data_IF_778515937047
#
_entry.id   IF_778515937047
#
_cell.length_a   1.000
_cell.length_b   1.000
_cell.length_c   1.000
_cell.angle_alpha   90.00
_cell.angle_beta   90.00
_cell.angle_gamma   90.00
#
_symmetry.space_group_name_H-M   'P 1'
#
loop_
_entity.id
_entity.type
_entity.pdbx_description
1 polymer ?
#
# COMPACT_ATOMS: atom_id res chain seq x y z
N UNK A 1 -21.89 13.96 14.40
CA UNK A 1 -20.56 15.07 14.06
C UNK A 1 -20.58 15.75 15.08
N UNK A 2 -19.10 16.22 15.62
CA UNK A 2 -19.04 17.37 16.85
C UNK A 2 -18.92 18.68 16.07
N UNK A 3 -19.77 18.94 16.08
CA UNK A 3 -19.55 20.77 15.64
C UNK A 3 -19.11 21.63 16.24
N UNK A 4 -18.64 21.29 17.27
CA UNK A 4 -17.73 22.38 18.11
C UNK A 4 -16.03 21.89 17.61
N UNK A 5 -15.85 20.76 17.96
CA UNK A 5 -14.30 20.12 17.00
C UNK A 5 -14.20 20.86 15.47
N UNK A 6 -15.17 20.89 14.67
CA UNK A 6 -15.68 21.35 13.47
C UNK A 6 -14.92 22.78 13.46
N UNK A 7 -15.88 23.27 14.39
CA UNK A 7 -15.86 24.77 14.50
C UNK A 7 -14.34 25.26 14.79
N UNK A 8 -13.86 24.70 15.86
CA UNK A 8 -12.45 24.82 16.24
C UNK A 8 -11.57 24.61 15.20
N UNK A 9 -11.62 23.48 14.57
CA UNK A 9 -10.48 23.33 13.78
C UNK A 9 -10.60 24.44 12.05
N UNK A 10 -12.05 24.64 11.58
CA UNK A 10 -11.68 25.96 10.82
C UNK A 10 -11.32 27.23 11.22
N UNK A 11 -11.34 27.71 12.77
CA UNK A 11 -10.85 28.88 13.32
C UNK A 11 -9.21 28.98 12.97
N UNK A 12 -8.75 27.38 13.33
CA UNK A 12 -7.35 27.25 13.40
C UNK A 12 -6.98 27.51 12.03
N UNK A 13 -7.14 26.70 11.02
CA UNK A 13 -6.85 26.82 9.45
C UNK A 13 -7.06 27.80 8.99
N UNK A 14 -8.30 29.19 9.52
CA UNK A 14 -8.24 30.17 9.03
C UNK A 14 -6.96 30.99 9.68
N UNK A 15 -6.75 30.87 10.90
CA UNK A 15 -5.77 31.57 11.56
C UNK A 15 -4.55 31.37 11.00
N UNK A 16 -4.37 29.95 10.67
CA UNK A 16 -2.77 29.55 10.10
C UNK A 16 -2.61 30.07 8.48
N UNK A 17 -3.41 30.45 8.01
CA UNK A 17 -3.91 31.13 6.58
C UNK A 17 -3.53 32.70 6.77
N UNK A 18 -3.33 33.53 8.26
CA UNK A 18 -3.95 34.62 9.00
C UNK A 18 -4.76 35.66 8.04
N UNK A 19 -6.17 34.85 8.01
CA UNK A 19 -7.34 35.54 7.77
C UNK A 19 -8.22 36.39 8.72
N UNK A 20 -8.74 36.88 8.47
CA UNK A 20 -9.83 37.22 9.41
C UNK A 20 -11.16 36.80 9.27
N UNK A 21 -12.21 36.60 10.26
CA UNK A 21 -13.23 36.07 9.86
C UNK A 21 -13.99 37.04 8.99
N UNK A 22 -13.84 37.90 8.74
CA UNK A 22 -14.39 38.74 7.67
C UNK A 22 -13.85 38.53 5.91
N UNK A 23 -12.33 38.49 5.78
CA UNK A 23 -11.93 38.12 4.85
C UNK A 23 -12.04 36.85 4.40
N UNK A 24 -12.61 35.86 5.38
CA UNK A 24 -12.73 34.08 4.97
C UNK A 24 -14.22 34.71 4.46
N UNK A 25 -15.16 35.15 5.29
CA UNK A 25 -16.73 35.05 5.01
C UNK A 25 -16.96 36.03 3.09
N UNK A 26 -15.61 36.91 2.73
CA UNK A 26 -16.32 37.74 1.58
C UNK A 26 -15.23 36.27 0.69
N UNK A 27 -14.37 35.74 0.76
CA UNK A 27 -14.05 35.04 -0.28
C UNK A 27 -15.11 33.58 -0.61
N UNK A 28 -15.74 33.73 0.43
CA UNK A 28 -16.92 31.96 0.47
C UNK A 28 -18.77 33.27 0.01
N UNK A 29 -18.89 34.53 -0.10
CA UNK A 29 -19.51 35.31 -0.40
C UNK A 29 -20.81 35.37 0.47
N UNK A 30 -20.28 35.38 1.96
CA UNK A 30 -20.75 35.37 3.39
C UNK A 30 -20.87 35.89 4.21
N UNK A 31 -21.36 36.15 5.64
CA UNK A 31 -21.15 37.10 6.36
C UNK A 31 -20.14 36.66 7.28
N UNK A 32 -19.47 37.57 8.23
CA UNK A 32 -18.43 37.58 9.19
C UNK A 32 -19.21 36.85 10.35
N UNK A 33 -20.66 37.10 10.69
CA UNK A 33 -21.18 36.04 11.44
C UNK A 33 -21.65 34.92 10.73
N UNK A 34 -21.24 34.35 10.12
CA UNK A 34 -22.05 33.34 9.48
C UNK A 34 -20.17 32.09 9.95
N UNK A 35 -19.08 32.75 9.79
CA UNK A 35 -18.06 32.42 10.19
C UNK A 35 -18.07 32.21 11.24
N UNK A 36 -18.33 33.13 11.83
CA UNK A 36 -17.96 33.28 13.26
C UNK A 36 -19.31 31.89 14.45
N UNK A 37 -20.56 31.74 13.74
CA UNK A 37 -21.45 30.93 14.20
C UNK A 37 -20.64 29.42 13.68
N UNK A 38 -20.05 29.30 12.63
CA UNK A 38 -19.36 27.96 12.26
C UNK A 38 -18.02 27.94 13.53
N UNK A 39 -17.65 28.77 13.55
CA UNK A 39 -16.34 28.58 14.61
C UNK A 39 -16.53 28.50 15.95
N UNK A 40 -17.29 28.96 16.41
CA UNK A 40 -18.31 28.75 17.85
C UNK A 40 -19.00 27.38 18.06
N UNK A 41 -18.88 26.35 16.61
CA UNK A 41 -19.74 25.12 16.65
C UNK A 41 -21.20 25.38 16.86
N UNK A 42 -21.94 26.51 16.86
CA UNK A 42 -23.25 26.92 17.13
C UNK A 42 -23.84 26.27 15.51
N UNK A 43 -23.34 26.15 14.49
CA UNK A 43 -23.88 25.41 13.06
C UNK A 43 -22.49 24.99 12.25
N UNK A 44 -22.93 24.11 11.21
CA UNK A 44 -22.43 23.38 10.29
C UNK A 44 -21.99 24.46 8.87
N UNK A 45 -21.19 24.21 8.21
CA UNK A 45 -21.28 24.64 6.93
C UNK A 45 -22.16 23.69 6.13
N UNK A 46 -22.59 24.34 4.95
CA UNK A 46 -23.87 23.61 4.34
C UNK A 46 -22.60 22.47 3.47
N UNK A 47 -22.94 21.47 2.74
CA UNK A 47 -22.44 20.83 1.80
C UNK A 47 -22.14 21.40 0.18
N UNK A 48 -22.59 22.71 -0.04
CA UNK A 48 -22.30 22.96 -1.19
C UNK A 48 -21.10 24.28 -1.18
N UNK A 49 -20.89 24.71 0.28
CA UNK A 49 -19.80 25.84 0.76
C UNK A 49 -18.47 24.68 1.45
N UNK A 50 -18.40 23.50 1.80
CA UNK A 50 -17.78 22.91 2.29
C UNK A 50 -16.18 22.64 1.28
N UNK A 51 -16.32 22.57 0.28
CA UNK A 51 -15.37 21.92 -1.16
C UNK A 51 -14.84 23.71 -1.47
N UNK A 52 -15.31 24.39 -1.51
CA UNK A 52 -15.00 26.01 -1.39
C UNK A 52 -13.79 26.32 0.01
N UNK A 53 -14.41 25.68 0.57
CA UNK A 53 -14.27 26.40 1.77
C UNK A 53 -12.62 25.71 2.40
N UNK A 54 -12.90 24.69 1.91
CA UNK A 54 -11.75 23.93 2.32
C UNK A 54 -10.32 23.92 0.79
N UNK A 55 -10.98 23.91 -0.12
CA UNK A 55 -9.90 25.29 -0.87
C UNK A 55 -9.40 26.50 0.01
N UNK A 56 -9.76 27.12 0.00
CA UNK A 56 -9.39 28.61 1.24
C UNK A 56 -8.98 28.34 2.19
N UNK A 57 -9.18 27.37 2.57
CA UNK A 57 -8.59 26.43 3.91
C UNK A 57 -7.32 25.71 3.97
N UNK A 58 -7.00 25.71 2.38
CA UNK A 58 -5.86 24.63 1.88
C UNK A 58 -5.86 23.42 2.84
N UNK A 59 -6.93 22.70 3.31
CA UNK A 59 -7.48 21.23 3.63
C UNK A 59 -8.25 20.50 3.08
N UNK A 60 -8.46 19.49 3.11
CA UNK A 60 -9.65 18.63 2.78
C UNK A 60 -11.37 18.61 3.19
N UNK A 61 -11.84 18.53 2.93
CA UNK A 61 -13.73 18.18 3.26
C UNK A 61 -13.82 17.30 4.25
N UNK A 62 -13.08 16.14 4.20
CA UNK A 62 -12.91 15.25 5.60
C UNK A 62 -12.39 15.72 6.53
N UNK A 63 -11.24 16.20 6.64
CA UNK A 63 -10.45 17.13 7.79
C UNK A 63 -11.65 18.10 7.78
N UNK A 64 -12.28 19.09 7.83
CA UNK A 64 -13.10 19.74 8.11
C UNK A 64 -14.63 18.94 9.35
N UNK A 65 -14.52 18.32 8.53
CA UNK A 65 -16.21 17.34 8.96
C UNK A 65 -15.51 16.37 10.18
N UNK A 66 -14.29 16.35 9.86
CA UNK A 66 -13.65 15.07 11.40
C UNK A 66 -13.36 16.43 12.31
N UNK A 67 -13.30 17.99 12.15
CA UNK A 67 -12.46 18.81 12.85
C UNK A 67 -11.14 18.94 13.35
N UNK A 68 -10.22 17.73 12.48
CA UNK A 68 -8.82 17.17 13.03
C UNK A 68 -7.84 17.06 11.56
N UNK A 69 -7.06 17.88 11.78
CA UNK A 69 -5.75 17.62 10.82
C UNK A 69 -5.68 16.21 10.26
N UNK A 70 -6.19 15.29 9.66
CA UNK A 70 -5.27 13.76 9.48
C UNK A 70 -4.14 14.16 9.27
N UNK A 71 -3.69 13.53 10.26
CA UNK A 71 -2.59 13.74 10.66
C UNK A 71 -1.38 13.23 9.13
N UNK A 72 -0.39 13.61 8.79
CA UNK A 72 0.27 12.34 7.49
C UNK A 72 0.63 11.73 8.02
N UNK A 73 0.30 10.62 8.90
CA UNK A 73 0.27 9.40 8.68
C UNK A 73 -0.44 8.92 7.70
N UNK A 74 -1.55 9.54 7.34
CA UNK A 74 -1.89 8.63 5.80
C UNK A 74 -0.65 9.18 4.40
N UNK A 75 -0.03 10.50 4.78
CA UNK A 75 0.95 10.32 3.80
C UNK A 75 2.22 9.30 3.87
N UNK A 76 2.40 9.24 5.55
CA UNK A 76 3.35 8.33 5.59
C UNK A 76 3.19 6.56 5.36
N UNK A 77 1.63 6.16 5.09
CA UNK A 77 0.73 5.17 4.92
C UNK A 77 0.91 5.01 3.38
N UNK A 78 1.52 5.16 2.37
CA UNK A 78 0.82 5.62 1.12
C UNK A 78 2.59 4.72 0.39
N UNK A 79 2.33 3.77 -0.14
CA UNK A 79 3.56 3.13 -0.70
C UNK A 79 3.44 3.30 -1.86
N UNK A 80 4.22 3.77 -2.96
CA UNK A 80 4.57 3.35 -4.43
C UNK A 80 5.80 2.67 -5.11
N UNK A 81 4.86 1.54 -5.89
CA UNK A 81 5.78 0.65 -6.32
C UNK A 81 5.65 0.12 -7.65
N UNK A 82 6.59 -0.48 -8.24
CA UNK A 82 6.43 -1.28 -9.81
C UNK A 82 6.67 -2.48 -9.32
N UNK A 83 5.92 -3.22 -10.32
CA UNK A 83 6.31 -5.00 -10.31
C UNK A 83 6.61 -5.20 -12.01
N UNK A 84 7.09 -6.52 -11.63
CA UNK A 84 7.56 -7.35 -12.94
C UNK A 84 7.60 -8.99 -12.92
N UNK A 85 6.99 -9.16 -13.68
CA UNK A 85 7.17 -11.09 -13.34
C UNK A 85 7.87 -11.49 -14.34
N UNK A 86 8.28 -12.90 -13.93
CA UNK A 86 9.58 -13.55 -14.48
C UNK A 86 9.06 -15.04 -13.91
N UNK A 87 9.51 -16.37 -15.16
CA UNK A 87 9.54 -17.66 -15.05
C UNK A 87 10.50 -17.71 -13.92
N UNK A 88 10.91 -18.77 -13.23
CA UNK A 88 11.19 -19.33 -12.43
C UNK A 88 12.69 -19.51 -12.88
N UNK A 89 12.75 -19.92 -13.88
CA UNK A 89 14.09 -20.42 -14.76
C UNK A 89 15.36 -19.01 -14.55
N UNK A 90 14.74 -17.97 -15.10
CA UNK A 90 15.23 -16.28 -14.88
C UNK A 90 15.96 -16.41 -13.49
N UNK A 91 16.31 -17.42 -12.32
CA UNK A 91 16.03 -16.86 -10.88
C UNK A 91 17.54 -16.23 -10.99
N UNK A 92 18.22 -17.21 -11.50
CA UNK A 92 20.11 -17.22 -11.40
C UNK A 92 20.07 -15.91 -11.86
N UNK A 93 19.82 -15.11 -13.03
CA UNK A 93 20.45 -14.45 -13.79
C UNK A 93 19.78 -12.82 -13.40
N UNK A 94 18.06 -13.14 -12.70
CA UNK A 94 17.81 -12.03 -11.88
C UNK A 94 18.67 -11.68 -10.56
N UNK A 95 19.04 -12.69 -9.90
CA UNK A 95 19.48 -12.50 -8.67
C UNK A 95 21.53 -12.15 -8.88
N UNK A 96 21.91 -12.67 -9.86
CA UNK A 96 23.39 -12.08 -10.29
C UNK A 96 23.01 -10.84 -10.89
N UNK A 97 22.08 -10.84 -11.52
CA UNK A 97 22.05 -8.40 -12.47
C UNK A 97 22.11 -7.79 -11.08
N UNK A 98 21.17 -8.04 -9.71
CA UNK A 98 20.94 -7.05 -8.89
C UNK A 98 21.89 -6.77 -8.37
N UNK A 99 23.31 -8.14 -8.14
CA UNK A 99 24.05 -8.09 -7.07
C UNK A 99 25.39 -7.54 -8.11
N UNK A 100 25.15 -7.69 -9.03
CA UNK A 100 26.32 -6.75 -9.92
C UNK A 100 25.74 -5.46 -9.92
N UNK A 101 24.99 -4.62 -9.13
CA UNK A 101 24.68 -3.21 -8.98
C UNK A 101 24.88 -2.27 -7.92
N UNK A 102 26.51 -1.70 -8.07
CA UNK A 102 26.73 -1.29 -6.61
C UNK A 102 26.53 -0.53 -5.96
N UNK A 103 24.72 0.26 -6.70
CA UNK A 103 24.38 1.28 -6.23
C UNK A 103 23.20 0.57 -4.92
N UNK A 104 22.95 -1.18 -4.83
CA UNK A 104 22.08 -1.64 -4.26
C UNK A 104 23.37 -2.44 -2.85
N UNK A 105 22.63 -2.27 -2.10
CA UNK A 105 23.55 -2.77 -0.81
C UNK A 105 22.38 -4.76 -0.93
N UNK A 106 23.17 -5.84 -1.10
CA UNK A 106 21.98 -6.98 -0.83
C UNK A 106 22.03 -7.08 0.58
N UNK A 107 21.00 -7.06 1.29
CA UNK A 107 20.62 -7.50 2.47
C UNK A 107 20.14 -8.90 2.60
N UNK A 108 20.03 -9.83 2.14
CA UNK A 108 19.79 -11.65 2.23
C UNK A 108 18.76 -12.29 1.99
N UNK A 109 18.82 -13.27 1.94
CA UNK A 109 17.02 -13.56 1.72
C UNK A 109 16.39 -14.75 2.63
N UNK A 110 15.00 -13.97 2.22
CA UNK A 110 14.13 -14.67 3.88
C UNK A 110 13.02 -15.58 3.37
N UNK A 111 12.83 -16.34 4.13
CA UNK A 111 11.52 -17.13 4.16
C UNK A 111 10.23 -16.55 4.47
N UNK A 112 9.45 -16.52 4.25
CA UNK A 112 8.00 -15.58 4.49
C UNK A 112 7.20 -16.41 4.38
N UNK A 113 6.42 -16.58 4.88
CA UNK A 113 4.49 -17.65 5.14
C UNK A 113 3.80 -16.08 5.65
N UNK A 114 2.57 -15.72 4.46
CA UNK A 114 1.51 -14.60 4.73
C UNK A 114 0.43 -15.52 5.07
N UNK A 115 0.10 -15.05 5.98
CA UNK A 115 -1.10 -15.92 5.90
C UNK A 115 -2.61 -14.81 5.61
N UNK A 116 -3.72 -14.57 4.80
CA UNK A 116 -4.20 -13.44 4.33
C UNK A 116 -6.10 -14.10 5.32
N UNK A 117 -6.45 -12.75 5.58
CA UNK A 117 -7.71 -13.01 6.58
C UNK A 117 -8.69 -12.19 5.78
N UNK A 118 -9.77 -12.26 5.90
CA UNK A 118 -10.83 -11.38 5.47
C UNK A 118 -11.99 -10.78 6.99
N UNK A 119 -12.57 -10.05 6.84
CA UNK A 119 -13.37 -9.97 8.12
C UNK A 119 -14.59 -10.63 8.10
N UNK A 120 -15.28 -11.15 9.76
CA UNK A 120 -16.39 -11.64 9.18
C UNK A 120 -17.89 -11.02 8.94
N UNK A 121 -17.50 -9.78 8.88
CA UNK A 121 -18.74 -8.90 8.99
C UNK A 121 -18.69 -8.68 7.05
N UNK A 122 -20.00 -8.63 6.69
CA UNK A 122 -20.03 -8.65 5.53
C UNK A 122 -19.81 -6.60 5.11
N UNK A 123 -19.98 -6.18 5.87
CA UNK A 123 -19.68 -4.54 5.30
C UNK A 123 -18.62 -4.03 5.62
N UNK A 124 -17.61 -5.09 6.59
CA UNK A 124 -15.89 -5.12 6.29
C UNK A 124 -15.17 -5.87 5.39
N UNK A 125 -15.80 -6.62 4.25
CA UNK A 125 -15.38 -7.45 3.21
C UNK A 125 -14.21 -6.54 2.58
N UNK A 126 -12.89 -6.93 2.96
CA UNK A 126 -11.92 -6.61 2.65
C UNK A 126 -11.44 -6.48 1.13
N UNK A 127 -12.25 -7.87 0.68
CA UNK A 127 -12.35 -8.12 -0.67
C UNK A 127 -13.33 -7.45 -1.75
N UNK A 128 -14.24 -6.83 -0.79
CA UNK A 128 -14.98 -5.88 -1.71
C UNK A 128 -14.51 -4.95 -3.06
N UNK A 129 -15.61 -4.72 -3.63
CA UNK A 129 -14.79 -3.62 -4.73
C UNK A 129 -14.61 -2.21 -4.06
N UNK A 130 -15.66 -2.10 -2.79
CA UNK A 130 -15.47 -0.88 -2.44
C UNK A 130 -14.28 -0.65 -1.33
N UNK A 131 -14.07 -1.66 -0.75
CA UNK A 131 -12.85 -2.00 -0.12
C UNK A 131 -11.28 -1.84 -0.82
N UNK A 132 -10.82 -3.12 -1.68
CA UNK A 132 -10.41 -3.37 -2.44
C UNK A 132 -9.07 -3.48 -1.52
N UNK A 133 -8.72 -4.28 -0.38
CA UNK A 133 -7.88 -4.35 0.50
C UNK A 133 -7.52 -5.76 0.55
N UNK A 134 -6.18 -5.58 1.39
CA UNK A 134 -5.67 -7.15 1.95
C UNK A 134 -5.33 -7.26 3.64
N UNK A 135 -6.03 -7.96 4.20
CA UNK A 135 -5.25 -8.14 5.64
C UNK A 135 -4.38 -8.77 5.88
N UNK A 136 -3.63 -8.91 5.96
CA UNK A 136 -2.07 -10.06 5.85
C UNK A 136 -1.75 -10.07 7.51
N UNK A 137 -0.94 -11.43 8.14
CA UNK A 137 0.02 -11.84 8.72
C UNK A 137 1.20 -12.40 8.10
N UNK A 138 2.61 -11.55 8.10
CA UNK A 138 3.55 -12.25 7.46
C UNK A 138 4.40 -12.16 8.41
N UNK A 139 4.85 -13.51 8.56
CA UNK A 139 5.48 -14.12 9.34
C UNK A 139 7.65 -14.56 8.67
N UNK A 140 8.19 -13.50 8.25
CA UNK A 140 9.55 -13.80 8.19
C UNK A 140 10.68 -14.38 8.45
N UNK A 141 10.99 -15.31 8.16
CA UNK A 141 12.42 -16.43 9.36
C UNK A 141 13.46 -16.15 8.36
N UNK A 142 14.67 -16.13 9.19
CA UNK A 142 16.41 -15.91 8.54
C UNK A 142 16.91 -16.75 9.42
N UNK A 143 18.24 -16.49 9.37
CA UNK A 143 19.01 -17.64 9.73
C UNK A 143 18.86 -17.46 11.35
N UNK A 144 18.68 -16.53 12.40
CA UNK A 144 18.52 -16.18 13.57
C UNK A 144 17.11 -15.17 14.18
N UNK A 145 16.69 -14.80 13.17
CA UNK A 145 15.80 -14.14 13.13
C UNK A 145 14.35 -14.55 12.98
N UNK A 146 13.47 -14.16 13.61
CA UNK A 146 11.87 -14.05 12.89
C UNK A 146 11.12 -12.78 13.45
N UNK A 147 10.43 -12.95 12.44
CA UNK A 147 9.61 -11.26 12.71
C UNK A 147 8.18 -11.71 11.59
N UNK A 148 7.38 -10.56 12.87
CA UNK A 148 6.04 -11.47 12.39
C UNK A 148 5.44 -9.40 12.07
N UNK A 149 4.89 -9.61 10.72
CA UNK A 149 4.14 -8.19 10.24
C UNK A 149 2.60 -8.22 10.22
N UNK A 150 1.71 -7.49 10.76
CA UNK A 150 0.22 -7.01 10.51
C UNK A 150 0.11 -6.26 9.14
N UNK A 151 0.07 -6.12 8.41
CA UNK A 151 -0.28 -5.75 6.94
C UNK A 151 -1.40 -5.60 6.39
N UNK A 152 -1.69 -3.96 6.48
CA UNK A 152 -3.40 -3.88 5.78
C UNK A 152 -3.19 -2.78 4.71
N UNK A 153 -3.38 -3.89 3.31
CA UNK A 153 -2.61 -2.37 1.98
C UNK A 153 -4.09 -2.81 1.29
N UNK A 154 -4.27 -1.52 0.90
CA UNK A 154 -5.67 -1.45 0.10
C UNK A 154 -4.89 -0.36 -1.22
N UNK A 155 -5.73 -0.92 -2.49
CA UNK A 155 -5.75 -0.32 -3.89
C UNK A 155 -6.48 1.02 -3.47
N UNK A 156 -5.89 2.27 -3.89
CA UNK A 156 -6.52 3.84 -4.64
C UNK A 156 -7.18 3.63 -5.46
N UNK A 157 -8.86 4.57 -5.77
CA UNK A 157 -9.27 4.95 -6.63
C UNK A 157 -8.42 4.70 -8.36
N UNK A 158 -7.45 5.14 -8.09
CA UNK A 158 -6.49 5.52 -10.00
C UNK A 158 -5.49 4.44 -9.71
N UNK A 159 -5.73 3.19 -9.17
CA UNK A 159 -4.93 1.78 -8.99
C UNK A 159 -5.23 1.62 -10.76
N UNK A 160 -5.66 1.37 -11.51
CA UNK A 160 -6.25 0.66 -12.90
C UNK A 160 -6.05 1.64 -13.90
N UNK A 161 -5.43 3.13 -13.17
CA UNK A 161 -5.33 4.58 -14.45
C UNK A 161 -3.84 4.37 -14.14
N UNK A 162 -3.47 4.38 -13.37
CA UNK A 162 -2.17 4.56 -13.16
C UNK A 162 -0.59 4.03 -13.45
N UNK A 163 -0.12 3.96 -14.07
CA UNK A 163 1.21 3.28 -14.46
C UNK A 163 2.06 2.46 -13.38
N UNK A 164 2.09 3.20 -12.39
CA UNK A 164 3.05 3.07 -11.22
C UNK A 164 2.32 2.83 -10.11
N UNK A 165 2.04 1.78 -9.09
CA UNK A 165 0.93 1.26 -8.24
C UNK A 165 1.22 2.58 -7.11
N UNK A 166 0.21 2.83 -6.90
CA UNK A 166 0.09 4.19 -5.23
C UNK A 166 -0.88 2.78 -4.51
N UNK A 167 -0.55 2.47 -3.39
CA UNK A 167 -1.28 1.75 -2.46
C UNK A 167 -1.09 2.49 -1.26
N UNK A 168 -2.12 2.54 -0.52
CA UNK A 168 -2.48 2.64 1.20
C UNK A 168 -1.99 1.47 1.58
N UNK A 169 -0.83 1.43 2.50
CA UNK A 169 -0.26 0.52 3.58
C UNK A 169 0.05 1.30 5.09
N UNK A 170 -0.55 -0.55 5.76
CA UNK A 170 -0.13 0.24 7.25
C UNK A 170 0.93 -1.79 7.58
N UNK A 171 1.87 -1.16 7.80
CA UNK A 171 2.80 -1.77 8.56
C UNK A 171 2.77 -2.18 10.21
N UNK A 172 2.42 -2.99 10.73
CA UNK A 172 2.80 -2.85 12.58
C UNK A 172 3.22 -4.35 12.79
N UNK A 173 4.43 -4.22 13.09
CA UNK A 173 5.71 -5.62 13.69
C UNK A 173 5.17 -5.82 14.99
N UNK A 174 5.08 -7.28 14.94
CA UNK A 174 4.28 -7.55 16.44
C UNK A 174 5.53 -8.33 16.72
N UNK A 175 6.17 -8.02 18.07
CA UNK A 175 7.11 -8.66 19.06
C UNK A 175 6.89 -10.51 19.43
N UNK A 176 8.29 -10.93 19.10
CA UNK A 176 8.15 -11.99 18.22
C UNK A 176 8.20 -13.97 19.01
N UNK A 177 7.69 -13.54 20.22
CA UNK A 177 6.57 -14.77 20.75
C UNK A 177 5.31 -14.83 20.73
N UNK A 178 4.45 -13.52 19.85
CA UNK A 178 2.88 -13.53 20.12
C UNK A 178 2.26 -13.85 18.67
N UNK A 179 2.90 -14.70 17.98
CA UNK A 179 2.55 -15.04 17.12
C UNK A 179 1.74 -15.37 16.35
N UNK A 180 1.44 -17.00 17.89
CA UNK A 180 0.27 -17.80 17.88
C UNK A 180 -0.69 -17.44 18.54
N UNK A 181 -0.53 -16.27 19.72
CA UNK A 181 -1.64 -15.57 20.04
C UNK A 181 -2.20 -15.01 19.31
N UNK A 182 -1.52 -13.94 18.49
CA UNK A 182 -1.94 -13.11 17.54
C UNK A 182 -3.17 -14.27 16.50
N UNK A 183 -2.64 -15.12 16.13
CA UNK A 183 -3.58 -15.91 15.39
C UNK A 183 -4.27 -16.48 16.08
N UNK A 184 -4.79 -16.89 17.07
CA UNK A 184 -5.74 -17.21 18.05
C UNK A 184 -7.02 -16.47 17.88
N UNK A 185 -6.05 -14.76 18.67
CA UNK A 185 -6.77 -13.77 18.76
C UNK A 185 -7.96 -13.96 17.31
N UNK A 186 -6.87 -13.26 16.21
CA UNK A 186 -7.63 -12.70 14.77
C UNK A 186 -8.80 -14.39 14.25
N UNK A 187 -8.52 -15.53 14.72
CA UNK A 187 -9.68 -16.87 14.61
C UNK A 187 -10.58 -16.48 15.18
N UNK A 188 -9.90 -17.04 16.57
CA UNK A 188 -11.20 -17.26 17.88
C UNK A 188 -11.65 -16.21 18.67
N UNK A 189 -11.31 -14.97 18.65
CA UNK A 189 -11.64 -13.80 19.01
C UNK A 189 -11.99 -12.77 18.71
N UNK A 190 -11.50 -12.12 17.60
CA UNK A 190 -11.72 -11.65 16.46
C UNK A 190 -12.81 -12.18 15.31
N UNK A 191 -13.33 -13.53 14.97
CA UNK A 191 -13.67 -14.53 13.89
C UNK A 191 -13.30 -14.40 12.65
N UNK A 192 -12.08 -13.66 12.19
CA UNK A 192 -11.33 -13.43 10.98
C UNK A 192 -11.32 -14.63 10.61
N UNK A 193 -11.55 -14.21 9.04
CA UNK A 193 -11.64 -15.71 8.19
C UNK A 193 -10.00 -15.83 7.65
N UNK A 194 -9.30 -16.87 7.83
CA UNK A 194 -8.32 -17.31 6.59
C UNK A 194 -8.73 -17.64 5.51
N UNK A 195 -8.66 -17.10 4.44
CA UNK A 195 -8.88 -16.95 3.05
C UNK A 195 -7.85 -17.46 2.29
N UNK A 196 -6.85 -17.10 2.62
CA UNK A 196 -5.64 -17.38 1.81
C UNK A 196 -4.45 -17.40 2.55
N UNK A 197 -3.56 -18.47 2.09
CA UNK A 197 -1.91 -18.68 2.44
C UNK A 197 -0.97 -19.15 1.54
N UNK A 198 0.06 -18.57 1.55
CA UNK A 198 1.11 -19.25 0.91
C UNK A 198 2.42 -18.12 1.26
N UNK A 199 3.65 -19.23 0.74
CA UNK A 199 4.98 -19.13 1.08
C UNK A 199 5.36 -18.40 -0.05
N UNK A 200 7.20 -17.62 -0.19
CA UNK A 200 7.77 -17.28 -0.83
C UNK A 200 9.31 -17.47 -0.33
N UNK A 201 10.19 -17.12 -1.00
CA UNK A 201 11.56 -16.74 -0.83
C UNK A 201 11.72 -15.72 -1.12
N UNK A 202 11.90 -14.52 -0.24
CA UNK A 202 12.75 -12.53 -0.63
C UNK A 202 13.71 -12.27 -0.69
N UNK A 203 14.20 -12.11 -1.31
CA UNK A 203 16.01 -11.82 -1.90
C UNK A 203 15.60 -9.37 -1.81
N UNK A 204 16.03 -9.18 -1.08
CA UNK A 204 16.12 -7.95 -0.74
C UNK A 204 17.37 -6.79 -1.07
N UNK A 205 17.19 -6.02 -1.91
CA UNK A 205 18.35 -4.87 -2.03
C UNK A 205 17.90 -3.93 -1.93
N UNK A 206 18.29 -3.06 -1.59
CA UNK A 206 18.26 -1.50 -1.22
C UNK A 206 19.17 -0.51 -1.28
N UNK A 207 19.12 1.06 -1.17
CA UNK A 207 19.47 1.78 -1.06
C UNK A 207 18.35 2.99 -0.19
N UNK A 208 19.05 3.80 0.12
CA UNK A 208 18.08 5.07 0.77
C UNK A 208 17.32 5.66 -0.36
N UNK A 209 17.11 5.31 -1.72
CA UNK A 209 16.01 5.53 -2.00
C UNK A 209 14.94 4.77 -2.43
N UNK A 210 15.46 3.14 -2.45
CA UNK A 210 14.73 2.32 -2.98
C UNK A 210 15.00 0.99 -2.15
N UNK A 211 14.11 0.29 -2.33
CA UNK A 211 14.02 -1.35 -2.00
C UNK A 211 13.27 -1.99 -3.10
N UNK A 212 14.42 -3.03 -3.86
CA UNK A 212 13.54 -3.99 -4.16
C UNK A 212 13.79 -5.48 -3.86
N UNK A 213 12.33 -6.05 -4.06
CA UNK A 213 12.39 -7.25 -3.73
C UNK A 213 12.11 -8.01 -4.94
N UNK A 214 12.88 -9.59 -4.52
CA UNK A 214 13.10 -10.68 -5.96
C UNK A 214 12.14 -11.84 -5.07
N UNK A 215 10.93 -11.52 -5.29
CA UNK A 215 9.83 -12.87 -4.60
C UNK A 215 9.73 -13.72 -5.69
N UNK A 216 10.28 -14.85 -4.97
CA UNK A 216 10.13 -15.77 -5.67
C UNK A 216 9.18 -17.01 -5.04
N UNK A 217 8.15 -17.16 -5.47
CA UNK A 217 7.05 -18.04 -5.33
C UNK A 217 6.90 -19.20 -6.07
N UNK A 218 6.15 -20.29 -5.35
CA UNK A 218 6.15 -22.04 -6.18
C UNK A 218 6.05 -22.09 -8.05
N UNK A 219 5.56 -21.07 -8.13
CA UNK A 219 5.08 -20.89 -9.95
C UNK A 219 5.72 -19.55 -10.45
N UNK A 220 5.80 -18.87 -10.15
CA UNK A 220 6.77 -17.34 -10.68
C UNK A 220 7.74 -16.53 -9.67
N UNK A 221 8.71 -15.98 -10.46
CA UNK A 221 9.46 -14.78 -10.03
C UNK A 221 8.22 -13.28 -9.86
N UNK A 222 8.50 -12.43 -8.68
CA UNK A 222 7.99 -11.12 -9.08
C UNK A 222 9.20 -10.35 -8.54
N UNK A 223 9.29 -9.15 -9.29
CA UNK A 223 10.55 -8.13 -9.09
C UNK A 223 10.15 -6.96 -8.25
N UNK A 224 9.62 -6.72 -7.54
CA UNK A 224 9.24 -5.55 -7.01
C UNK A 224 10.45 -4.46 -6.31
N UNK A 225 10.21 -3.30 -6.76
CA UNK A 225 10.82 -1.90 -6.69
C UNK A 225 9.87 -1.12 -6.34
N UNK A 226 10.29 -0.60 -5.15
CA UNK A 226 9.48 0.47 -4.30
C UNK A 226 10.26 1.30 -3.92
N UNK A 227 9.35 2.91 -3.61
CA UNK A 227 10.04 3.81 -3.28
C UNK A 227 10.22 4.29 -1.84
N UNK A 228 11.55 4.39 -1.47
CA UNK A 228 11.76 4.97 0.22
C UNK A 228 12.31 6.06 0.34
N UNK A 229 12.80 6.58 -0.72
CA UNK A 229 13.02 8.05 -0.30
C UNK A 229 11.45 8.42 0.58
N UNK A 230 11.67 10.09 1.53
CA UNK A 230 10.79 10.73 2.27
C UNK A 230 10.67 11.79 0.98
N UNK A 231 11.64 12.78 0.81
CA UNK A 231 12.50 13.78 0.54
C UNK A 231 12.04 14.07 -1.44
N UNK A 232 11.90 12.96 -2.18
CA UNK A 232 11.90 12.87 -3.50
C UNK A 232 10.24 12.59 -3.63
N UNK A 233 9.67 13.15 -4.89
CA UNK A 233 8.40 12.40 -5.64
C UNK A 233 8.60 10.91 -5.64
N UNK A 234 8.08 10.04 -5.01
CA UNK A 234 7.52 8.77 -5.22
C UNK A 234 8.03 7.87 -6.89
N UNK A 235 7.55 8.99 -7.72
CA UNK A 235 7.39 8.13 -9.45
C UNK A 235 8.37 9.00 -9.70
N UNK A 236 8.99 10.10 -9.70
CA UNK A 236 9.97 10.50 -9.74
C UNK A 236 11.50 9.13 -9.78
N UNK A 237 11.01 8.99 -8.30
CA UNK A 237 12.63 8.03 -8.28
C UNK A 237 12.20 6.65 -8.74
N UNK A 238 11.07 5.83 -8.94
CA UNK A 238 10.74 4.65 -9.89
C UNK A 238 11.14 4.95 -10.92
N UNK A 239 10.79 5.96 -11.70
CA UNK A 239 11.37 6.43 -13.44
C UNK A 239 12.84 6.67 -13.53
N UNK A 240 13.51 7.05 -12.52
CA UNK A 240 15.06 7.28 -12.82
C UNK A 240 15.71 5.43 -12.27
N UNK A 241 15.22 4.84 -11.41
CA UNK A 241 15.72 3.97 -11.01
C UNK A 241 15.50 2.84 -12.34
N UNK A 242 13.93 2.74 -12.47
CA UNK A 242 13.60 1.87 -14.19
C UNK A 242 14.64 2.39 -14.99
N UNK A 243 14.94 3.29 -15.15
CA UNK A 243 15.94 3.90 -16.59
C UNK A 243 17.62 3.11 -15.98
N UNK A 244 18.05 3.37 -14.66
CA UNK A 244 19.01 2.98 -14.22
C UNK A 244 19.33 1.46 -14.28
N UNK A 245 18.21 0.81 -13.93
CA UNK A 245 18.15 -1.02 -13.98
C UNK A 245 17.51 -1.33 -15.59
N UNK A 246 17.68 -0.78 -16.07
CA UNK A 246 17.16 -1.28 -17.67
C UNK A 246 15.91 -1.76 -17.73
N UNK A 247 14.64 -0.76 -16.92
CA UNK A 247 13.72 -2.17 -17.28
C UNK A 247 12.60 -0.87 -17.56
N UNK A 248 12.07 -1.64 -18.38
CA UNK A 248 10.39 -0.58 -19.34
C UNK A 248 9.30 -0.91 -18.79
N UNK A 249 8.51 0.37 -18.41
CA UNK A 249 7.35 1.20 -17.28
C UNK A 249 6.23 -0.52 -18.09
N UNK A 250 6.72 -0.35 -19.65
CA UNK A 250 5.55 -1.16 -20.57
C UNK A 250 5.54 -2.81 -20.00
N UNK A 251 6.39 -3.20 -19.55
CA UNK A 251 6.45 -4.70 -19.52
C UNK A 251 6.34 -5.17 -17.71
N UNK A 252 5.74 -3.63 -16.99
CA UNK A 252 5.33 -3.59 -15.38
C UNK A 252 3.70 -4.60 -15.56
N UNK A 253 3.67 -5.20 -14.40
CA UNK A 253 2.52 -5.94 -14.04
C UNK A 253 1.65 -5.41 -13.21
N UNK A 254 0.63 -4.70 -12.84
CA UNK A 254 -0.21 -3.97 -12.07
C UNK A 254 -0.57 -3.99 -11.01
N UNK A 255 -1.61 -5.90 -11.32
CA UNK A 255 -2.21 -6.72 -10.24
C UNK A 255 -1.34 -7.11 -9.31
N UNK A 256 -1.23 -7.75 -8.28
CA UNK A 256 -1.30 -8.98 -7.24
C UNK A 256 0.02 -10.15 -7.76
N UNK A 257 0.40 -10.49 -7.09
CA UNK A 257 0.29 -11.97 -7.50
C UNK A 257 -0.70 -12.93 -7.53
N UNK A 258 -1.74 -12.97 -6.11
CA UNK A 258 -2.92 -13.69 -6.48
C UNK A 258 -3.71 -13.19 -8.06
N UNK A 259 -3.81 -12.52 -8.31
CA UNK A 259 -4.57 -11.79 -9.68
C UNK A 259 -4.01 -13.00 -10.35
N UNK A 260 -2.20 -12.34 -10.82
CA UNK A 260 -1.40 -13.60 -11.53
C UNK A 260 -1.65 -15.34 -11.31
N UNK A 261 -1.49 -15.64 -10.50
CA UNK A 261 -2.00 -17.18 -9.79
C UNK A 261 -3.36 -17.27 -10.32
N UNK A 262 -4.68 -16.84 -9.82
CA UNK A 262 -5.89 -16.73 -10.70
C UNK A 262 -5.88 -17.31 -12.32
N UNK A 263 -5.47 -15.95 -12.63
CA UNK A 263 -5.31 -16.21 -14.26
C UNK A 263 -4.75 -17.72 -14.50
N UNK A 264 -3.22 -17.08 -14.39
CA UNK A 264 -2.59 -18.69 -14.52
C UNK A 264 -3.50 -19.76 -14.63
N UNK A 265 -3.94 -20.11 -13.19
CA UNK A 265 -5.07 -21.80 -12.99
C UNK A 265 -6.47 -21.66 -13.73
N UNK A 266 -6.67 -20.82 -14.56
CA UNK A 266 -8.02 -20.43 -15.22
C UNK A 266 -6.91 -20.99 -16.87
N UNK A 267 -6.14 -20.20 -17.18
CA UNK A 267 -5.35 -20.25 -18.60
C UNK A 267 -5.04 -21.71 -18.42
N UNK A 268 -4.07 -22.32 -17.57
CA UNK A 268 -3.96 -23.81 -17.91
C UNK A 268 -4.92 -25.04 -17.10
N UNK A 269 -5.69 -24.54 -16.77
CA UNK A 269 -6.98 -25.71 -16.49
C UNK A 269 -6.66 -26.01 -14.94
N UNK A 270 -5.98 -25.34 -14.52
CA UNK A 270 -5.57 -25.86 -13.12
C UNK A 270 -6.48 -25.48 -11.55
N UNK A 271 -6.97 -26.31 -10.81
CA UNK A 271 -7.66 -25.80 -10.13
C UNK A 271 -6.68 -25.01 -8.69
N UNK A 272 -7.58 -23.99 -8.53
CA UNK A 272 -7.11 -22.60 -7.86
C UNK A 272 -7.24 -23.42 -6.52
N UNK A 273 -6.06 -23.47 -5.46
CA UNK A 273 -5.60 -23.45 -4.00
C UNK A 273 -5.62 -22.22 -3.55
N UNK A 274 -6.87 -21.93 -2.54
CA UNK A 274 -6.36 -20.96 -1.59
C UNK A 274 -5.31 -20.55 -0.19
N UNK A 275 -4.37 -22.34 -0.45
CA UNK A 275 -3.24 -22.07 0.60
C UNK A 275 -2.36 -22.61 -0.76
N UNK A 276 -1.69 -22.35 -1.12
CA UNK A 276 -0.63 -22.17 -1.87
C UNK A 276 0.72 -22.99 -1.31
N UNK A 277 0.27 -24.30 -1.78
CA UNK A 277 1.52 -25.80 -1.34
C UNK A 277 1.64 -26.28 -2.55
N UNK A 278 3.54 -26.25 -2.12
CA UNK A 278 4.51 -26.90 -3.49
C UNK A 278 4.16 -27.83 -3.39
N UNK A 279 3.54 -28.96 -2.67
CA UNK A 279 2.93 -30.51 -2.64
C UNK A 279 2.00 -30.65 -3.75
N UNK A 280 1.57 -29.55 -4.09
CA UNK A 280 0.40 -29.55 -5.38
C UNK A 280 0.57 -29.31 -6.38
N UNK A 281 0.08 -29.39 -7.73
CA UNK A 281 -0.06 -28.80 -8.99
C UNK A 281 -0.03 -27.07 -8.68
N UNK A 282 1.17 -27.02 -9.22
CA UNK A 282 1.30 -25.52 -9.39
C UNK A 282 1.15 -25.26 -10.82
N UNK A 283 0.51 -23.99 -11.27
CA UNK A 283 0.54 -23.03 -13.25
C UNK A 283 1.95 -23.21 -13.39
N UNK A 284 2.43 -22.68 -14.29
CA UNK A 284 3.78 -22.61 -14.83
C UNK A 284 3.69 -21.13 -15.33
N UNK A 285 4.29 -20.15 -14.91
CA UNK A 285 4.43 -18.63 -16.08
C UNK A 285 5.46 -18.61 -16.77
N UNK A 286 5.43 -18.49 -18.23
CA UNK A 286 6.42 -18.87 -19.04
C UNK A 286 7.33 -17.53 -19.13
N UNK A 287 7.28 -16.22 -18.82
CA UNK A 287 7.92 -15.10 -19.33
C UNK A 287 10.16 -15.37 -18.76
N UNK A 288 10.79 -15.52 -19.48
CA UNK A 288 11.60 -15.79 -20.04
C UNK A 288 12.85 -15.02 -20.29
N UNK A 289 12.10 -13.53 -20.61
CA UNK A 289 13.03 -12.79 -21.11
C UNK A 289 13.56 -11.90 -20.31
N UNK A 290 14.14 -12.21 -19.29
CA UNK A 290 15.06 -11.21 -18.02
C UNK A 290 16.16 -11.25 -19.00
N UNK A 291 16.57 -10.30 -20.42
CA UNK A 291 17.60 -9.99 -21.45
C UNK A 291 18.28 -8.69 -20.93
N UNK A 292 18.20 -8.20 -19.36
CA UNK A 292 18.46 -7.46 -18.94
C UNK A 292 19.89 -7.19 -19.68
N UNK A 293 20.54 -6.23 -20.78
CA UNK A 293 21.96 -6.05 -21.25
C UNK A 293 23.31 -6.33 -19.63
N UNK A 294 23.64 -6.88 -19.41
CA UNK A 294 24.85 -6.61 -19.12
C UNK A 294 25.80 -5.80 -19.63
N UNK A 295 25.16 -4.38 -19.35
CA UNK A 295 26.80 -3.63 -19.76
C UNK A 295 28.21 -3.53 -19.53
#
# INVERSE_FOLDING_TARGET
>A
MNTQKIGAFIAKKRHDKNMTQQELAEKLFLTGKTISRWENGNYMPDLGILIELATILDTSVYEILLGEEISNQQADNIETEIRFLYSLSEEEKILNYFKSFNELTYMGSFNEKTLQYNHPMKEYNFYSKEIDARFRLRITTGQNYQKTMITYKRRLENFLTEEINTEEEVEVEVTNNSTENLIYLLENVLHMTLVESYTRTRHIFKNDDIEVAVDIYPFMIAIEIENKSKDKDPKAVILYYLNLLNFSLEESYRLSWDDKYDELCKEQNIKKENHVDTTKQMPTYNNHYFTKKNN
#
